data_IF_531401731841
#
_entry.id   IF_531401731841
#
_cell.length_a   1.000
_cell.length_b   1.000
_cell.length_c   1.000
_cell.angle_alpha   90.00
_cell.angle_beta   90.00
_cell.angle_gamma   90.00
#
_symmetry.space_group_name_H-M   'P 1'
#
loop_
_entity.id
_entity.type
_entity.pdbx_description
1 polymer ?
#
# COMPACT_ATOMS: atom_id res chain seq x y z
N UNK A 1 -11.11 4.11 -19.47
CA UNK A 1 -11.74 5.26 -18.76
C UNK A 1 -10.59 5.58 -17.83
N UNK A 2 -10.26 6.87 -18.01
CA UNK A 2 -8.92 7.27 -16.99
C UNK A 2 -9.77 7.26 -15.58
N UNK A 3 -9.30 6.78 -14.71
CA UNK A 3 -9.10 6.95 -13.37
C UNK A 3 -8.94 8.10 -12.53
N UNK A 4 -9.86 8.88 -11.98
CA UNK A 4 -9.32 10.22 -11.35
C UNK A 4 -8.45 10.16 -9.92
N UNK A 5 -8.10 11.04 -9.72
CA UNK A 5 -6.62 11.27 -8.70
C UNK A 5 -7.54 11.02 -7.26
N UNK A 6 -8.83 11.09 -7.19
CA UNK A 6 -9.26 11.00 -6.51
C UNK A 6 -10.03 9.64 -6.23
N UNK A 7 -10.13 9.02 -7.18
CA UNK A 7 -10.60 7.12 -7.46
C UNK A 7 -10.11 6.79 -7.32
N UNK A 8 -8.16 7.01 -7.63
CA UNK A 8 -6.95 6.33 -7.38
C UNK A 8 -6.85 6.23 -5.68
N UNK A 9 -6.32 7.48 -5.03
CA UNK A 9 -6.56 7.70 -3.60
C UNK A 9 -7.47 6.82 -2.98
N UNK A 10 -8.66 6.87 -3.27
CA UNK A 10 -9.80 6.07 -2.77
C UNK A 10 -9.66 4.07 -2.68
N UNK A 11 -9.32 4.03 -3.84
CA UNK A 11 -8.70 2.44 -4.33
C UNK A 11 -7.58 2.16 -2.94
N UNK A 12 -6.37 2.83 -2.87
CA UNK A 12 -5.20 3.17 -2.24
C UNK A 12 -5.95 3.07 -0.86
N UNK A 13 -6.51 3.71 -0.57
CA UNK A 13 -7.06 3.69 0.84
C UNK A 13 -7.32 2.30 1.57
N UNK A 14 -8.46 1.42 0.35
CA UNK A 14 -8.88 0.61 0.43
C UNK A 14 -8.24 -0.62 0.41
N UNK A 15 -6.98 -0.65 -0.13
CA UNK A 15 -6.01 -1.83 -0.01
C UNK A 15 -4.70 -1.78 0.82
N UNK A 16 -4.60 -0.63 1.17
CA UNK A 16 -4.01 -0.17 2.50
C UNK A 16 -4.23 -0.61 3.59
N UNK A 17 -5.79 -0.38 4.03
CA UNK A 17 -6.84 -0.36 4.76
C UNK A 17 -6.60 -1.84 5.33
N UNK A 18 -6.48 -2.97 3.49
CA UNK A 18 -6.93 -4.47 3.63
C UNK A 18 -5.68 -4.38 4.07
N UNK A 19 -4.29 -4.20 4.17
CA UNK A 19 -2.86 -4.60 4.60
C UNK A 19 -3.12 -4.28 6.09
N UNK A 20 -3.23 -3.19 6.35
CA UNK A 20 -3.86 -3.22 8.07
C UNK A 20 -4.42 -4.23 8.51
N UNK A 21 -5.41 -4.52 7.83
CA UNK A 21 -6.59 -5.57 8.78
C UNK A 21 -5.80 -6.92 8.17
N UNK A 22 -4.88 -7.91 7.74
CA UNK A 22 -4.15 -8.35 6.86
C UNK A 22 -2.85 -8.79 8.81
N UNK A 23 -2.54 -7.26 8.82
CA UNK A 23 -1.18 -7.52 9.77
C UNK A 23 -2.13 -7.33 10.78
N UNK A 24 -3.31 -7.03 11.31
CA UNK A 24 -3.95 -6.97 12.46
C UNK A 24 -4.40 -8.61 12.86
N UNK A 25 -5.11 -9.40 11.89
CA UNK A 25 -5.38 -10.51 11.35
C UNK A 25 -4.06 -11.43 11.94
N UNK A 26 -2.73 -11.47 11.25
CA UNK A 26 -1.58 -12.41 11.64
C UNK A 26 -0.86 -12.05 13.18
N UNK A 27 -1.11 -10.45 13.56
CA UNK A 27 -1.05 -10.22 15.18
C UNK A 27 -2.17 -10.57 16.06
N UNK A 28 -3.26 -11.26 15.87
CA UNK A 28 -4.33 -11.86 16.20
C UNK A 28 -4.10 -13.81 16.61
N UNK A 29 -3.13 -14.01 15.45
CA UNK A 29 -2.83 -15.84 15.39
C UNK A 29 -3.00 -16.18 14.43
N UNK A 30 -4.05 -15.45 13.10
CA UNK A 30 -4.37 -16.11 11.63
C UNK A 30 -3.18 -16.82 11.18
N UNK A 31 -3.83 -18.36 10.68
CA UNK A 31 -2.67 -19.39 10.52
C UNK A 31 -2.18 -18.85 8.93
N UNK A 32 -1.91 -17.68 8.52
CA UNK A 32 -1.84 -17.13 7.46
C UNK A 32 0.00 -17.46 7.35
N UNK A 33 0.89 -17.65 8.11
CA UNK A 33 2.37 -17.56 7.95
C UNK A 33 2.82 -18.06 6.44
N UNK A 34 2.23 -18.40 6.00
CA UNK A 34 2.74 -18.96 4.51
C UNK A 34 3.23 -17.85 3.60
N UNK A 35 1.97 -16.70 3.77
CA UNK A 35 1.61 -15.79 2.66
C UNK A 35 2.41 -14.33 3.72
N UNK A 36 3.10 -14.97 4.64
CA UNK A 36 4.12 -13.46 5.00
C UNK A 36 5.44 -13.75 5.30
N UNK A 37 6.14 -12.58 5.59
CA UNK A 37 7.28 -12.81 6.28
C UNK A 37 8.57 -14.06 5.69
N UNK A 38 7.92 -13.49 4.02
CA UNK A 38 9.12 -14.85 2.92
C UNK A 38 8.36 -16.56 3.15
N UNK A 39 6.87 -16.82 4.18
CA UNK A 39 6.90 -17.97 3.94
C UNK A 39 7.53 -18.88 5.14
N UNK A 40 7.90 -18.72 5.69
CA UNK A 40 9.04 -19.63 6.61
C UNK A 40 8.46 -20.47 7.58
N UNK A 41 7.02 -19.78 7.74
CA UNK A 41 6.15 -20.11 9.21
C UNK A 41 5.05 -20.82 8.75
N UNK A 42 4.47 -21.86 8.54
CA UNK A 42 3.58 -22.38 8.30
C UNK A 42 2.58 -22.19 9.09
N UNK A 43 1.11 -21.46 8.80
CA UNK A 43 0.31 -21.21 10.10
C UNK A 43 0.44 -20.00 10.67
N UNK A 44 0.17 -20.23 12.36
CA UNK A 44 0.58 -18.95 13.04
C UNK A 44 2.13 -18.22 13.08
N UNK A 45 1.85 -17.14 13.39
CA UNK A 45 3.54 -17.09 13.47
C UNK A 45 3.84 -16.92 14.94
N UNK A 46 5.07 -17.11 14.88
CA UNK A 46 5.75 -16.93 16.27
C UNK A 46 5.41 -15.29 16.68
N UNK A 47 5.49 -15.22 18.49
CA UNK A 47 5.46 -14.24 19.08
C UNK A 47 5.91 -12.68 18.23
N UNK A 48 6.73 -12.92 18.29
CA UNK A 48 7.81 -11.32 17.35
C UNK A 48 7.08 -11.20 16.59
N UNK A 49 6.76 -11.96 15.26
CA UNK A 49 6.36 -12.30 14.17
C UNK A 49 5.20 -10.77 14.32
N UNK A 50 4.37 -11.79 15.40
CA UNK A 50 2.83 -10.97 15.39
C UNK A 50 2.78 -9.19 16.35
N UNK A 51 4.06 -9.60 17.12
CA UNK A 51 4.32 -7.93 17.68
C UNK A 51 4.98 -7.39 16.35
N UNK A 52 5.80 -7.57 15.80
CA UNK A 52 5.82 -7.13 14.10
C UNK A 52 4.48 -6.39 13.79
N UNK A 53 3.92 -7.40 13.15
CA UNK A 53 2.61 -7.21 12.74
C UNK A 53 1.47 -6.53 13.16
N UNK A 54 1.44 -6.46 14.60
CA UNK A 54 0.84 -5.20 15.27
C UNK A 54 1.44 -4.08 15.51
N UNK A 55 2.56 -3.60 15.21
CA UNK A 55 3.29 -2.35 14.71
C UNK A 55 3.36 -2.04 13.80
N UNK A 56 3.07 -3.04 13.05
CA UNK A 56 2.47 -2.77 11.31
C UNK A 56 1.25 -1.88 11.25
N UNK A 57 -0.21 -2.27 12.36
CA UNK A 57 -0.96 -1.84 11.87
C UNK A 57 -1.50 -0.45 11.99
N UNK A 58 -1.01 0.31 12.63
CA UNK A 58 -1.14 1.85 12.59
C UNK A 58 -0.52 2.79 11.44
N UNK A 59 0.64 2.08 11.15
CA UNK A 59 1.51 2.33 10.05
C UNK A 59 0.73 2.79 8.52
N UNK A 60 0.00 1.18 8.20
CA UNK A 60 -0.66 0.79 7.10
C UNK A 60 -2.52 1.94 7.56
N UNK A 61 -2.53 2.02 8.54
CA UNK A 61 -3.85 2.63 8.95
C UNK A 61 -3.84 3.95 8.46
N UNK A 62 -2.60 4.77 8.97
CA UNK A 62 -2.45 6.23 8.71
C UNK A 62 -1.83 6.13 7.29
N UNK A 63 -1.03 5.80 6.77
CA UNK A 63 -1.17 5.22 4.95
C UNK A 63 -2.83 5.44 4.58
N UNK A 64 -3.46 4.40 4.61
CA UNK A 64 -4.63 4.76 4.01
C UNK A 64 -5.68 6.07 4.42
N UNK A 65 -5.88 6.54 5.89
CA UNK A 65 -5.96 7.80 5.77
C UNK A 65 -5.44 8.96 5.02
N UNK A 66 -4.44 9.10 4.68
CA UNK A 66 -4.07 10.06 3.76
C UNK A 66 -4.54 9.60 2.63
N UNK A 67 -4.31 8.87 2.45
CA UNK A 67 -4.42 8.53 0.73
C UNK A 67 -5.95 8.77 0.84
N UNK A 68 -7.08 8.51 1.81
CA UNK A 68 -8.07 8.80 1.88
C UNK A 68 -8.71 10.38 1.92
N UNK A 69 -7.37 10.75 1.60
CA UNK A 69 -7.39 12.53 1.78
C UNK A 69 -7.35 12.88 3.47
N UNK A 70 -7.04 12.59 4.64
CA UNK A 70 -6.19 12.85 5.89
C UNK A 70 -4.72 14.04 5.60
N UNK A 71 -4.85 14.91 6.29
CA UNK A 71 -3.91 15.74 6.05
C UNK A 71 -4.27 16.88 5.02
N UNK A 72 -2.71 17.84 4.90
CA UNK A 72 -2.86 19.01 3.83
C UNK A 72 -2.53 17.94 2.54
N UNK A 73 -2.18 19.20 1.66
CA UNK A 73 -1.98 18.60 0.33
C UNK A 73 -0.30 18.51 0.14
N UNK A 74 0.03 19.15 0.77
CA UNK A 74 1.84 18.77 1.12
C UNK A 74 2.13 16.89 1.30
N UNK A 75 1.23 17.67 2.76
CA UNK A 75 1.65 16.02 3.38
C UNK A 75 1.64 14.87 2.42
N UNK A 76 0.22 15.10 2.27
CA UNK A 76 -0.67 13.92 1.41
C UNK A 76 0.70 13.59 -0.07
N UNK A 77 1.00 14.69 -0.80
CA UNK A 77 1.84 14.42 -1.60
C UNK A 77 3.19 13.58 -1.35
N UNK A 78 3.51 14.18 0.07
CA UNK A 78 5.36 13.82 0.28
C UNK A 78 4.99 12.28 0.61
N UNK A 79 3.73 11.87 1.57
CA UNK A 79 3.52 10.78 2.08
C UNK A 79 2.88 9.60 0.66
N UNK A 80 2.46 9.71 -0.14
CA UNK A 80 2.15 8.91 -1.37
C UNK A 80 3.32 8.78 -2.03
N UNK A 81 3.98 9.53 -2.62
CA UNK A 81 5.50 9.46 -2.95
C UNK A 81 6.66 8.32 -2.27
N UNK A 82 6.34 8.76 -1.07
CA UNK A 82 7.34 7.94 -0.15
C UNK A 82 6.53 6.63 -0.35
N UNK A 83 5.04 5.97 0.27
CA UNK A 83 4.24 4.87 -0.08
C UNK A 83 4.45 4.59 -1.43
N UNK A 84 4.81 5.02 -2.35
CA UNK A 84 4.97 4.85 -3.81
C UNK A 84 6.01 3.92 -3.87
N UNK A 85 7.30 4.76 -3.30
CA UNK A 85 8.24 4.07 -3.50
C UNK A 85 8.60 2.73 -2.82
N UNK A 86 8.27 2.36 -1.58
CA UNK A 86 8.03 2.05 -0.82
C UNK A 86 7.31 0.42 -1.20
N UNK A 87 6.21 0.67 -1.50
CA UNK A 87 5.53 -0.57 -2.67
C UNK A 87 6.55 -0.65 -4.09
N UNK A 88 6.40 0.15 -4.03
CA UNK A 88 7.77 -0.83 -5.31
C UNK A 88 8.99 -1.22 -5.06
N UNK A 89 9.79 -1.13 -3.74
CA UNK A 89 10.78 -1.87 -3.48
C UNK A 89 10.27 -3.50 -2.48
N UNK A 90 8.82 -2.67 -2.17
CA UNK A 90 8.14 -3.80 -1.53
C UNK A 90 7.40 -5.31 -2.91
N UNK A 91 7.14 -4.29 -3.73
CA UNK A 91 7.08 -5.72 -4.73
C UNK A 91 8.12 -6.18 -5.68
N UNK A 92 8.96 -5.65 -5.65
CA UNK A 92 10.09 -6.81 -5.73
C UNK A 92 10.43 -7.44 -4.65
N UNK A 93 10.74 -7.36 -3.80
CA UNK A 93 10.80 -7.82 -1.98
C UNK A 93 10.12 -9.23 -2.80
N UNK A 94 8.47 -9.36 -2.73
CA UNK A 94 7.75 -10.27 -3.08
C UNK A 94 7.57 -10.55 -3.67
N UNK A 95 8.55 -10.25 -5.04
CA UNK A 95 8.61 -11.13 -6.16
C UNK A 95 9.53 -12.12 -6.07
N UNK A 96 11.01 -11.55 -4.96
CA UNK A 96 11.41 -12.69 -4.97
C UNK A 96 11.63 -13.45 -3.76
N UNK A 97 10.31 -13.43 -3.12
CA UNK A 97 10.13 -14.26 -1.77
C UNK A 97 9.92 -15.89 -2.27
N UNK A 98 10.86 -16.66 -1.59
CA UNK A 98 10.99 -18.10 -2.00
C UNK A 98 9.23 -18.84 -1.50
N UNK A 99 8.66 -17.95 -1.25
CA UNK A 99 7.01 -19.01 -1.01
C UNK A 99 6.36 -18.38 -2.02
N UNK A 100 5.22 -19.34 -3.07
CA UNK A 100 4.91 -19.64 -4.42
C UNK A 100 3.63 -18.73 -3.44
N UNK A 101 2.43 -18.82 -2.22
CA UNK A 101 1.86 -18.51 -2.02
C UNK A 101 1.67 -16.77 -1.41
N UNK A 102 3.07 -16.26 -1.52
CA UNK A 102 2.82 -14.80 -0.77
C UNK A 102 3.06 -14.26 -1.70
N UNK A 103 4.07 -14.86 -3.10
CA UNK A 103 3.73 -14.05 -4.42
C UNK A 103 2.61 -13.77 -5.31
N UNK A 104 2.24 -15.11 -5.08
CA UNK A 104 0.51 -15.16 -5.97
C UNK A 104 -0.47 -13.73 -5.17
N UNK A 105 -0.23 -13.66 -3.88
CA UNK A 105 -0.91 -12.89 -2.87
C UNK A 105 -0.20 -11.10 -3.36
N UNK A 106 1.18 -11.18 -2.52
CA UNK A 106 1.70 -9.25 -2.26
C UNK A 106 1.87 -9.00 -3.74
N UNK A 107 2.26 -9.99 -4.84
CA UNK A 107 2.76 -8.92 -6.02
C UNK A 107 1.74 -8.54 -6.38
N UNK A 108 0.56 -8.67 -6.54
CA UNK A 108 -0.29 -8.03 -7.59
C UNK A 108 -1.22 -6.85 -6.30
N UNK A 109 -1.01 -7.25 -5.15
CA UNK A 109 -1.26 -5.81 -4.00
C UNK A 109 -0.48 -5.38 -3.96
N UNK A 110 1.07 -4.96 -3.96
CA UNK A 110 1.75 -4.33 -3.69
C UNK A 110 2.19 -3.44 -5.05
N UNK A 111 1.83 -4.15 -6.14
CA UNK A 111 1.93 -3.42 -7.61
C UNK A 111 0.39 -2.68 -7.98
N UNK A 112 -0.37 -3.00 -7.58
CA UNK A 112 -2.18 -2.41 -7.53
C UNK A 112 -1.46 -0.87 -6.75
N UNK A 113 -1.49 -1.44 -5.55
CA UNK A 113 -0.88 -0.06 -4.36
C UNK A 113 0.03 0.82 -5.21
N UNK A 114 1.00 0.34 -5.63
CA UNK A 114 2.08 1.18 -6.12
C UNK A 114 1.68 2.50 -7.32
N UNK A 115 1.10 1.28 -8.23
CA UNK A 115 0.04 2.41 -9.34
C UNK A 115 -1.29 3.46 -8.60
N UNK A 116 -1.78 3.09 -7.73
CA UNK A 116 -2.97 3.72 -7.34
C UNK A 116 -2.12 5.08 -6.71
N UNK A 117 -1.33 3.95 -5.48
CA UNK A 117 -0.82 5.64 -4.68
C UNK A 117 0.04 6.63 -5.71
N UNK A 118 0.39 6.31 -6.53
CA UNK A 118 1.10 6.85 -7.73
C UNK A 118 0.58 7.66 -8.90
N UNK A 119 -0.99 7.21 -8.83
CA UNK A 119 -1.90 8.07 -9.81
C UNK A 119 -2.56 8.93 -8.71
N UNK A 120 -2.71 8.50 -7.55
CA UNK A 120 -3.14 9.95 -6.81
C UNK A 120 -2.92 11.29 -6.49
N UNK A 121 -1.32 11.22 -6.73
CA UNK A 121 -0.48 12.50 -6.99
C UNK A 121 0.23 12.67 -8.18
N UNK A 122 0.29 12.34 -9.28
CA UNK A 122 0.74 12.01 -10.41
C UNK A 122 0.17 13.52 -10.94
N UNK A 123 1.79 14.24 -11.47
CA UNK A 123 1.10 15.70 -12.38
C UNK A 123 -0.29 15.10 -13.48
N UNK A 124 -1.42 15.46 -13.02
CA UNK A 124 -1.90 15.76 -14.06
C UNK A 124 -1.68 16.83 -15.32
N UNK A 125 -1.36 15.64 -16.66
CA UNK A 125 -1.12 16.80 -17.60
C UNK A 125 -1.65 18.26 -17.52
N UNK A 126 -0.12 18.79 -17.45
CA UNK A 126 -0.74 20.19 -17.08
C UNK A 126 -1.56 21.10 -18.74
N UNK A 127 -2.62 21.20 -18.44
CA UNK A 127 -3.05 21.90 -19.30
C UNK A 127 -2.31 22.95 -19.58
N UNK A 128 -2.40 23.43 -20.91
CA UNK A 128 -1.72 24.68 -21.15
C UNK A 128 -2.10 25.71 -20.79
N UNK A 129 -1.83 26.66 -20.29
CA UNK A 129 -2.23 28.05 -19.85
C UNK A 129 -3.19 28.21 -20.47
N UNK A 130 -4.14 28.60 -20.06
CA UNK A 130 -5.64 29.26 -21.32
C UNK A 130 -4.48 30.80 -21.79
N UNK A 131 -3.72 31.11 -22.75
CA UNK A 131 -3.29 32.04 -23.50
C UNK A 131 -4.62 32.89 -22.83
N UNK A 132 -4.60 34.32 -22.15
CA UNK A 132 -5.71 35.00 -22.22
C UNK A 132 -5.35 35.94 -23.73
N UNK A 133 -6.51 36.06 -24.28
CA UNK A 133 -7.04 36.55 -25.35
C UNK A 133 -7.07 37.71 -25.13
N UNK A 134 -6.05 38.41 -25.64
CA UNK A 134 -5.84 40.29 -25.59
C UNK A 134 -6.47 40.54 -26.80
#
# INVERSE_FOLDING_TARGET
MRISEKDAGRAAAVLLAGVAGFQLALAAGAPWGVVAYGGGHAGVLPDDLRTTSAAMVPVYGALAAVAAGAGGARLRRVVLRGTTALLTVGCAVNLASPSLPERLVWVPVTAAAAVLTWRAVAPGATRPAAVPAG
#
